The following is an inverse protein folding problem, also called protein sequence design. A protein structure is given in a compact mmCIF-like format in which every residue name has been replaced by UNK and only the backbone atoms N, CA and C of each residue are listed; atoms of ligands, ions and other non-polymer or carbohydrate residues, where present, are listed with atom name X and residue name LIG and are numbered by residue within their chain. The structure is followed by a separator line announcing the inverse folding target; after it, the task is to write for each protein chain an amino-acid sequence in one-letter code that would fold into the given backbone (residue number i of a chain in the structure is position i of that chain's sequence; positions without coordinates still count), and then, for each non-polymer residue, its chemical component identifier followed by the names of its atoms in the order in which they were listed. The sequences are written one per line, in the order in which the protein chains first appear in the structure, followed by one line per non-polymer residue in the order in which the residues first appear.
data_IF_249423373465
#
_entry.id   IF_249423373465
#
_cell.length_a   1.000
_cell.length_b   1.000
_cell.length_c   1.000
_cell.angle_alpha   90.00
_cell.angle_beta   90.00
_cell.angle_gamma   90.00
#
_symmetry.space_group_name_H-M   'P 1'
#
loop_
_entity.id
_entity.type
_entity.pdbx_description
1 polymer ?
#
# COMPACT_ATOMS: atom_id res chain seq x y z
N UNK A 1 21.20 9.17 14.97
CA UNK A 1 20.19 8.72 15.13
C UNK A 1 19.77 8.24 13.93
N UNK A 2 19.06 7.15 13.75
CA UNK A 2 18.44 6.79 12.85
C UNK A 2 16.80 7.07 13.13
N UNK A 3 16.55 8.13 12.00
CA UNK A 3 15.13 8.62 12.33
C UNK A 3 14.21 7.25 11.57
N UNK A 4 13.61 7.14 12.31
CA UNK A 4 12.85 5.74 11.60
C UNK A 4 11.44 7.07 10.83
N UNK A 5 11.80 6.38 9.80
CA UNK A 5 10.75 7.35 9.27
C UNK A 5 9.60 6.60 8.80
N UNK A 6 8.28 7.33 9.60
CA UNK A 6 7.17 6.39 9.76
C UNK A 6 5.87 7.15 8.45
N UNK A 7 6.03 5.87 7.66
CA UNK A 7 5.42 5.99 6.32
C UNK A 7 4.07 5.29 6.61
N UNK A 8 3.17 5.66 5.66
CA UNK A 8 1.59 5.37 5.55
C UNK A 8 1.80 5.24 4.35
N UNK A 9 0.57 3.98 3.69
CA UNK A 9 0.34 3.63 2.87
C UNK A 9 -0.49 4.91 1.97
N UNK A 10 -0.63 5.96 3.08
CA UNK A 10 -1.37 7.12 2.15
C UNK A 10 -0.45 8.02 1.32
N UNK A 11 0.58 7.66 2.49
CA UNK A 11 1.99 8.33 2.02
C UNK A 11 2.77 8.43 0.43
N UNK A 12 3.10 6.79 0.40
CA UNK A 12 3.71 6.01 -0.95
C UNK A 12 2.47 6.38 -1.57
N UNK A 13 1.06 6.25 -1.65
CA UNK A 13 0.61 6.61 -3.15
C UNK A 13 0.67 8.22 -3.25
N UNK A 14 0.13 9.13 -2.26
CA UNK A 14 1.31 10.68 -2.39
C UNK A 14 2.05 10.67 -3.56
N UNK A 15 3.46 9.79 -3.04
CA UNK A 15 4.65 10.25 -4.12
C UNK A 15 4.53 9.36 -4.93
N UNK A 16 3.79 8.56 -5.32
CA UNK A 16 3.75 8.19 -6.60
C UNK A 16 2.97 8.95 -7.64
N UNK A 17 2.28 9.88 -6.94
CA UNK A 17 0.97 10.63 -7.22
C UNK A 17 -0.57 10.07 -7.77
N UNK A 18 -0.39 9.40 -6.54
CA UNK A 18 -1.89 8.54 -7.00
C UNK A 18 -2.34 7.19 -7.87
N UNK A 19 -3.32 6.65 -7.93
CA UNK A 19 -3.65 5.44 -8.57
C UNK A 19 -4.26 5.79 -10.38
N UNK A 20 -3.82 4.98 -10.73
CA UNK A 20 -4.37 5.33 -12.18
C UNK A 20 -6.04 4.86 -12.27
N UNK A 21 -6.94 5.42 -13.52
CA UNK A 21 -8.03 4.59 -13.12
C UNK A 21 -8.33 3.54 -12.99
N UNK A 22 -7.19 2.94 -13.76
CA UNK A 22 -7.10 0.86 -14.13
C UNK A 22 -6.66 0.23 -13.29
N UNK A 23 -6.37 1.00 -12.15
CA UNK A 23 -5.74 0.43 -10.78
C UNK A 23 -6.91 0.04 -10.13
N UNK A 24 -6.71 -1.43 -9.78
CA UNK A 24 -7.31 -2.33 -8.83
C UNK A 24 -7.31 -2.21 -7.41
N UNK A 25 -7.24 -0.90 -6.62
CA UNK A 25 -6.81 -0.85 -5.59
C UNK A 25 -7.37 -1.73 -4.38
N UNK A 26 -8.21 -2.24 -3.94
CA UNK A 26 -8.87 -3.22 -3.09
C UNK A 26 -8.67 -4.31 -3.52
N UNK A 27 -7.55 -4.63 -4.49
CA UNK A 27 -7.26 -6.08 -5.07
C UNK A 27 -5.24 -6.17 -4.58
N UNK A 28 -4.77 -4.62 -3.85
CA UNK A 28 -3.74 -4.42 -4.01
C UNK A 28 -3.17 -5.30 -2.44
N UNK A 29 -1.72 -5.22 -2.82
CA UNK A 29 -1.19 -6.07 -1.51
C UNK A 29 0.26 -5.83 -1.10
N UNK A 30 0.61 -5.89 0.24
CA UNK A 30 2.02 -5.38 0.55
C UNK A 30 2.56 -6.65 0.77
N UNK A 31 3.15 -7.00 -0.18
CA UNK A 31 4.86 -8.02 0.03
C UNK A 31 5.99 -7.66 1.12
N UNK A 32 5.98 -8.38 2.60
CA UNK A 32 6.86 -8.22 3.34
C UNK A 32 7.75 -9.44 3.94
N UNK A 33 9.06 -9.29 4.15
CA UNK A 33 9.65 -9.97 4.45
C UNK A 33 9.92 -9.91 5.66
N UNK A 34 9.56 -11.07 6.81
CA UNK A 34 9.42 -11.37 7.85
C UNK A 34 10.51 -12.47 8.41
N UNK A 35 11.24 -12.86 9.43
CA UNK A 35 12.04 -13.65 9.72
C UNK A 35 12.61 -14.63 8.25
N UNK A 36 12.86 -14.03 7.28
CA UNK A 36 13.38 -15.08 6.18
C UNK A 36 12.25 -15.48 5.73
N UNK A 37 11.51 -15.12 5.65
CA UNK A 37 9.50 -15.62 4.99
C UNK A 37 9.05 -14.12 4.24
N UNK A 38 8.64 -14.64 2.85
CA UNK A 38 7.81 -14.00 2.54
C UNK A 38 6.46 -13.94 2.58
N UNK A 39 6.02 -12.52 3.26
CA UNK A 39 4.00 -13.10 3.74
C UNK A 39 3.33 -11.77 3.05
N UNK A 40 2.19 -11.64 2.58
CA UNK A 40 1.64 -10.97 1.86
C UNK A 40 0.25 -10.57 2.65
N UNK A 41 -0.06 -9.39 2.62
CA UNK A 41 -1.01 -8.16 3.55
C UNK A 41 -1.87 -7.93 2.45
N UNK A 42 -2.95 -7.93 2.46
CA UNK A 42 -4.11 -7.29 1.13
C UNK A 42 -4.42 -6.25 2.26
N UNK A 43 -4.76 -5.37 1.43
CA UNK A 43 -4.98 -3.72 1.77
C UNK A 43 -5.85 -3.60 1.34
N UNK A 44 -7.00 -2.38 1.55
CA UNK A 44 -8.11 -1.29 0.57
C UNK A 44 -7.88 -0.33 0.51
N UNK A 45 -6.66 -0.50 -0.67
CA UNK A 45 -6.38 1.22 -1.37
C UNK A 45 -7.47 2.00 -1.81
N UNK A 46 -8.41 1.22 -2.52
CA UNK A 46 -9.60 1.78 -3.13
C UNK A 46 -10.72 2.74 -2.14
N UNK A 47 -10.91 2.28 -1.05
CA UNK A 47 -11.41 2.42 0.23
C UNK A 47 -10.45 3.67 0.88
N UNK A 48 -9.51 3.67 1.11
CA UNK A 48 -8.37 4.68 1.83
C UNK A 48 -8.06 6.20 0.41
N UNK A 49 -8.15 5.55 -1.06
CA UNK A 49 -7.36 7.04 -1.75
C UNK A 49 -8.70 7.41 -2.25
N UNK A 50 -9.92 6.54 -2.74
CA UNK A 50 -11.28 7.19 -3.60
C UNK A 50 -12.02 7.61 -2.37
N UNK A 51 -12.72 6.67 -1.65
CA UNK A 51 -13.73 6.98 -0.26
C UNK A 51 -13.14 7.57 0.87
N UNK A 52 -11.96 7.86 0.66
CA UNK A 52 -11.29 8.98 2.43
C UNK A 52 -11.78 7.46 3.07
N UNK A 53 -11.23 6.81 3.62
CA UNK A 53 -11.62 5.60 4.42
C UNK A 53 -10.45 5.24 5.44
N UNK A 54 -10.28 6.52 6.25
CA UNK A 54 -8.63 6.61 6.88
C UNK A 54 -8.77 5.49 7.68
N UNK A 55 -9.30 4.72 7.84
CA UNK A 55 -9.11 3.31 8.82
C UNK A 55 -8.59 1.93 8.06
N UNK A 56 -8.40 2.39 6.45
CA UNK A 56 -7.84 1.55 5.52
C UNK A 56 -6.45 1.75 5.54
N UNK A 57 -5.73 3.07 5.94
CA UNK A 57 -4.35 2.84 5.83
C UNK A 57 -3.89 2.27 7.28
N UNK A 58 -2.25 1.80 6.43
CA UNK A 58 -1.71 1.12 7.31
C UNK A 58 0.17 1.43 7.24
N UNK A 59 0.53 1.48 8.21
CA UNK A 59 2.04 1.28 8.32
C UNK A 59 2.76 0.82 6.94
N UNK A 60 3.76 1.51 6.67
CA UNK A 60 4.61 0.64 5.49
C UNK A 60 6.34 0.64 6.32
N UNK A 61 6.66 -0.48 6.04
CA UNK A 61 8.22 -0.52 6.59
C UNK A 61 8.91 -0.79 5.89
N UNK A 62 9.96 -0.14 6.34
CA UNK A 62 11.29 -0.08 5.19
C UNK A 62 11.63 -1.62 4.95
N UNK A 63 11.41 -1.82 3.40
CA UNK A 63 11.21 -3.03 2.56
C UNK A 63 10.43 -3.58 1.96
N UNK A 64 9.10 -2.86 2.62
CA UNK A 64 7.44 -3.14 1.83
C UNK A 64 7.62 -3.09 0.54
N UNK A 65 7.15 -3.91 -0.31
CA UNK A 65 6.78 -3.95 -1.89
C UNK A 65 4.94 -3.76 -2.01
N UNK A 66 4.62 -2.50 -2.32
CA UNK A 66 3.16 -2.22 -2.46
C UNK A 66 2.91 -3.18 -4.34
N UNK A 67 2.11 -4.11 -4.51
CA UNK A 67 1.86 -4.57 -5.62
C UNK A 67 0.44 -4.05 -5.77
N UNK A 68 -0.25 -3.18 -6.81
CA UNK A 68 -1.55 -2.95 -7.84
C UNK A 68 -1.60 -3.78 -8.67
N UNK A 69 -2.35 -4.54 -8.87
CA UNK A 69 -2.79 -5.30 -10.12
C UNK A 69 -3.60 -4.13 -10.72
N UNK A 70 -3.72 -4.46 -12.21
CA UNK A 70 -4.69 -3.63 -13.01
C UNK A 70 -6.09 -4.48 -12.47
N UNK A 71 -7.17 -3.72 -13.34
CA UNK A 71 -8.55 -4.36 -13.34
C UNK A 71 -8.49 -4.76 -14.86
N UNK A 72 -8.30 -5.92 -15.08
CA UNK A 72 -8.42 -6.88 -16.20
C UNK A 72 -10.25 -6.62 -16.28
N UNK A 73 -10.69 -5.93 -17.52
CA UNK A 73 -11.98 -6.30 -18.11
C UNK A 73 -11.66 -7.10 -19.01
#
# INVERSE_FOLDING_TARGET
ATAIIHMSLLDVVIAVGGLTEFAAGNKASIVRRINGKTEQFQVRLDDLVRDGDISANVEMLPGDVLIIPETWF
#
